data_IF_550588909954
#
_entry.id   IF_550588909954
#
_cell.length_a   1.000
_cell.length_b   1.000
_cell.length_c   1.000
_cell.angle_alpha   90.00
_cell.angle_beta   90.00
_cell.angle_gamma   90.00
#
_symmetry.space_group_name_H-M   'P 1'
#
loop_
_entity.id
_entity.type
_entity.pdbx_description
1 polymer ?
#
# COMPACT_ATOMS: atom_id res chain seq x y z
N UNK A 1 9.51 24.20 -11.08
CA UNK A 1 8.21 23.18 -10.87
C UNK A 1 8.50 22.27 -9.70
N UNK A 2 7.55 22.31 -9.13
CA UNK A 2 7.39 21.56 -8.11
C UNK A 2 7.41 20.21 -8.31
N UNK A 3 8.00 19.41 -7.85
CA UNK A 3 8.06 18.07 -8.46
C UNK A 3 7.30 17.04 -7.07
N UNK A 4 6.97 16.05 -7.02
CA UNK A 4 6.81 15.52 -5.57
C UNK A 4 7.37 14.05 -5.96
N UNK A 5 8.60 13.53 -5.48
CA UNK A 5 9.60 12.40 -5.48
C UNK A 5 8.64 11.41 -4.36
N UNK A 6 8.21 9.92 -5.36
CA UNK A 6 7.68 8.93 -4.37
C UNK A 6 8.88 7.91 -4.45
N UNK A 7 9.17 7.53 -3.05
CA UNK A 7 10.27 6.89 -2.66
C UNK A 7 9.66 5.42 -2.61
N UNK A 8 8.41 5.12 -2.38
CA UNK A 8 7.95 4.07 -1.96
C UNK A 8 7.17 2.99 -3.34
N UNK A 9 7.54 3.74 -4.45
CA UNK A 9 7.07 2.69 -5.54
C UNK A 9 8.49 2.68 -6.35
N UNK A 10 8.72 1.22 -6.98
CA UNK A 10 9.51 0.93 -7.49
C UNK A 10 9.50 1.48 -8.71
N UNK A 11 10.73 1.36 -9.58
CA UNK A 11 10.48 0.91 -10.91
C UNK A 11 9.82 0.35 -11.81
N UNK A 12 8.53 1.05 -12.24
CA UNK A 12 7.53 -0.07 -13.25
C UNK A 12 6.39 0.63 -13.40
N UNK A 13 5.57 -0.36 -14.01
CA UNK A 13 4.19 -0.10 -14.12
C UNK A 13 3.24 -0.10 -12.84
N UNK A 14 2.76 0.96 -12.71
CA UNK A 14 1.72 1.02 -11.10
C UNK A 14 0.45 1.25 -11.92
N UNK A 15 -0.18 1.10 -10.74
CA UNK A 15 -2.12 1.35 -11.52
C UNK A 15 -2.30 2.84 -10.51
N UNK A 16 -3.34 3.62 -11.22
CA UNK A 16 -3.69 5.05 -10.40
C UNK A 16 -3.93 5.10 -9.33
N UNK A 17 -4.19 4.05 -9.19
CA UNK A 17 -5.08 4.26 -7.03
C UNK A 17 -3.99 4.25 -6.47
N UNK A 18 -2.88 3.21 -6.86
CA UNK A 18 -1.92 2.47 -6.05
C UNK A 18 -0.65 4.32 -6.40
N UNK A 19 -0.70 4.78 -7.44
CA UNK A 19 0.26 6.35 -7.66
C UNK A 19 -1.11 7.08 -6.44
N UNK A 20 -1.94 7.38 -6.62
CA UNK A 20 -2.74 7.66 -5.22
C UNK A 20 -2.33 8.12 -4.17
N UNK A 21 -2.60 6.91 -3.78
CA UNK A 21 -2.39 6.17 -2.25
C UNK A 21 -0.54 7.10 -1.82
N UNK A 22 0.09 6.61 -2.79
CA UNK A 22 1.88 6.73 -2.32
C UNK A 22 2.03 8.18 -2.59
N UNK A 23 1.89 8.83 -3.45
CA UNK A 23 2.17 10.20 -3.51
C UNK A 23 1.04 11.26 -2.31
N UNK A 24 0.30 10.47 -1.95
CA UNK A 24 -0.49 11.32 -0.59
C UNK A 24 0.45 11.35 0.70
N UNK A 25 0.76 9.93 1.59
CA UNK A 25 1.33 9.38 2.36
C UNK A 25 3.06 9.93 1.31
N UNK A 26 3.52 9.74 0.57
CA UNK A 26 4.91 10.98 0.28
C UNK A 26 4.57 12.05 0.71
N UNK A 27 3.73 12.92 0.89
CA UNK A 27 3.33 14.25 1.28
C UNK A 27 3.49 14.05 3.11
N UNK A 28 2.66 13.45 3.51
CA UNK A 28 2.75 12.97 4.80
C UNK A 28 4.06 12.70 5.32
N UNK A 29 5.14 11.79 4.91
CA UNK A 29 6.31 11.63 5.41
C UNK A 29 7.46 13.24 4.91
N UNK A 30 7.27 13.53 3.99
CA UNK A 30 7.86 14.72 3.91
C UNK A 30 7.37 15.91 5.19
N UNK A 31 6.71 16.21 5.12
CA UNK A 31 5.81 16.97 6.42
C UNK A 31 6.18 16.38 7.22
N UNK A 32 6.59 15.08 7.78
CA UNK A 32 6.81 14.76 9.53
C UNK A 32 8.67 14.75 9.38
N UNK A 33 8.93 14.11 8.20
CA UNK A 33 10.70 14.30 8.07
C UNK A 33 11.22 15.61 8.05
N UNK A 34 11.29 16.06 7.00
CA UNK A 34 11.55 17.45 6.35
C UNK A 34 10.80 18.67 7.10
N UNK A 35 9.79 18.91 7.14
CA UNK A 35 9.01 19.64 7.93
C UNK A 35 9.36 20.37 9.73
N UNK A 36 9.11 18.65 10.19
CA UNK A 36 9.83 19.13 11.34
C UNK A 36 8.89 19.44 12.26
N UNK A 37 7.06 19.00 12.04
CA UNK A 37 6.44 20.31 12.51
C UNK A 37 6.58 20.15 14.01
N UNK A 38 6.81 19.17 14.42
CA UNK A 38 7.21 18.55 16.24
C UNK A 38 7.83 19.31 17.16
N UNK A 39 8.92 20.55 16.31
CA UNK A 39 10.30 21.33 16.41
C UNK A 39 9.14 22.77 16.46
N UNK A 40 8.19 23.17 15.71
CA UNK A 40 7.93 24.39 15.52
C UNK A 40 6.68 24.78 15.81
N UNK A 41 5.75 23.87 16.04
CA UNK A 41 4.01 23.79 16.43
C UNK A 41 4.03 23.65 17.59
N UNK A 42 2.68 24.13 18.29
CA UNK A 42 2.22 23.69 19.74
C UNK A 42 1.02 22.67 19.46
N UNK A 43 0.94 21.53 19.08
CA UNK A 43 0.39 20.45 18.94
C UNK A 43 -0.79 20.32 20.02
N UNK A 44 -0.79 20.80 21.43
CA UNK A 44 -1.57 20.75 22.61
C UNK A 44 -2.38 21.63 22.54
N UNK A 45 -1.86 22.97 22.06
CA UNK A 45 -2.65 24.07 21.79
C UNK A 45 -4.47 24.17 21.72
N UNK A 46 -5.00 23.11 21.19
CA UNK A 46 -6.29 22.58 21.46
C UNK A 46 -6.81 21.27 21.11
N UNK A 47 -8.13 20.74 20.90
CA UNK A 47 -8.48 19.43 21.26
C UNK A 47 -8.30 18.92 19.59
N UNK A 48 -8.36 19.52 18.63
CA UNK A 48 -8.33 19.61 17.17
C UNK A 48 -6.46 19.45 16.64
N UNK A 49 -5.60 20.53 17.37
CA UNK A 49 -4.65 19.71 17.17
C UNK A 49 -3.88 18.84 17.52
N UNK A 50 -4.00 18.90 18.87
CA UNK A 50 -4.09 17.16 19.51
C UNK A 50 -4.39 15.60 18.71
N UNK A 51 -5.61 15.87 18.68
CA UNK A 51 -5.80 15.26 17.82
C UNK A 51 -5.49 14.75 16.52
N UNK A 52 -5.45 15.63 15.58
CA UNK A 52 -4.76 16.03 14.35
C UNK A 52 -2.95 14.96 14.92
N UNK A 53 -2.51 15.68 15.77
CA UNK A 53 -0.66 15.22 15.74
C UNK A 53 -0.63 13.66 15.72
N UNK A 54 -2.16 13.16 16.61
CA UNK A 54 -2.23 11.99 16.92
C UNK A 54 -2.31 10.89 15.67
N UNK A 55 -3.44 11.33 14.74
CA UNK A 55 -3.80 11.05 13.47
C UNK A 55 -2.46 11.00 12.53
N UNK A 56 -1.57 12.32 12.64
CA UNK A 56 -0.05 12.51 11.56
C UNK A 56 0.44 10.86 11.95
N UNK A 57 0.53 11.28 13.63
CA UNK A 57 2.00 9.97 13.80
C UNK A 57 1.64 8.59 13.93
N UNK A 58 0.22 8.31 14.20
CA UNK A 58 -0.32 7.09 13.78
C UNK A 58 -0.16 6.36 12.39
N UNK A 59 -0.61 7.72 11.69
CA UNK A 59 -0.13 7.12 10.01
C UNK A 59 0.83 7.38 9.28
N UNK A 60 1.99 8.18 9.64
CA UNK A 60 3.17 7.53 9.59
C UNK A 60 3.65 6.54 10.00
N UNK A 61 3.35 6.39 10.89
CA UNK A 61 4.02 4.98 11.55
C UNK A 61 3.41 3.85 10.79
N UNK A 62 2.44 3.90 10.59
CA UNK A 62 1.52 2.77 9.33
C UNK A 62 1.99 2.73 8.41
N UNK A 63 2.52 3.29 7.74
CA UNK A 63 2.80 4.03 6.35
C UNK A 63 4.40 3.25 5.98
N UNK A 64 5.41 4.05 7.27
CA UNK A 64 6.67 3.48 7.12
C UNK A 64 6.95 2.30 7.75
N UNK A 65 6.30 1.32 8.47
CA UNK A 65 6.85 0.52 9.56
C UNK A 65 5.71 -0.60 9.25
N UNK A 66 4.35 -0.57 9.51
CA UNK A 66 3.43 -1.54 9.46
C UNK A 66 2.91 -1.93 7.76
N UNK A 67 2.57 -1.10 7.24
CA UNK A 67 2.54 -1.49 5.56
C UNK A 67 3.48 -2.26 5.09
N UNK A 68 4.87 -1.67 4.97
CA UNK A 68 5.75 -2.35 4.57
C UNK A 68 5.92 -3.81 4.94
N UNK A 69 5.54 -4.22 6.58
CA UNK A 69 5.81 -5.06 6.97
C UNK A 69 4.56 -6.21 6.92
N UNK A 70 3.96 -6.11 5.66
CA UNK A 70 2.87 -7.28 5.35
C UNK A 70 3.71 -8.02 4.94
N UNK A 71 3.03 -9.25 5.00
CA UNK A 71 3.95 -10.58 4.94
C UNK A 71 2.32 -11.52 3.90
N UNK A 72 3.01 -11.90 2.25
CA UNK A 72 2.07 -12.44 1.66
C UNK A 72 2.23 -13.91 2.12
N UNK A 73 0.98 -14.77 1.98
CA UNK A 73 1.94 -16.25 2.12
C UNK A 73 2.37 -16.84 1.05
N UNK A 74 2.00 -16.25 0.03
CA UNK A 74 2.59 -16.17 -1.38
C UNK A 74 4.11 -16.48 -1.62
N UNK A 75 4.94 -15.29 -0.30
CA UNK A 75 6.28 -14.84 -0.23
C UNK A 75 7.15 -16.06 0.62
N UNK A 76 6.58 -17.19 0.75
CA UNK A 76 7.21 -18.12 2.01
C UNK A 76 7.70 -19.13 0.11
N UNK A 77 9.07 -19.00 -0.02
CA UNK A 77 10.21 -19.79 -0.70
C UNK A 77 9.50 -21.05 -1.03
N UNK A 78 9.53 -21.90 0.19
CA UNK A 78 9.15 -23.38 0.05
C UNK A 78 7.77 -23.55 -0.88
N UNK A 79 7.08 -22.68 -0.74
CA UNK A 79 5.81 -23.19 -1.20
C UNK A 79 6.05 -23.55 -3.04
N UNK A 80 5.64 -24.59 -3.46
CA UNK A 80 6.22 -25.29 -4.61
C UNK A 80 5.15 -23.98 -5.54
N UNK A 81 5.86 -23.10 -6.86
CA UNK A 81 4.53 -22.19 -7.23
C UNK A 81 4.65 -23.04 -8.79
N UNK A 82 3.33 -23.17 -9.03
CA UNK A 82 2.93 -23.52 -10.37
C UNK A 82 3.79 -22.74 -11.99
N UNK A 83 4.22 -23.50 -12.82
CA UNK A 83 4.77 -22.33 -13.77
C UNK A 83 3.47 -21.83 -14.91
N UNK A 84 3.99 -20.58 -15.33
CA UNK A 84 2.93 -19.62 -15.61
C UNK A 84 2.69 -20.12 -17.76
N UNK A 85 1.80 -20.66 -17.62
CA UNK A 85 1.35 -21.42 -18.98
C UNK A 85 0.37 -20.25 -19.70
N UNK A 86 0.52 -19.93 -21.37
CA UNK A 86 -0.33 -19.29 -22.10
C UNK A 86 -0.76 -20.06 -23.01
N UNK A 87 -1.94 -19.96 -23.30
CA UNK A 87 -2.57 -20.45 -24.58
C UNK A 87 -2.95 -19.47 -25.85
N UNK A 88 -2.78 -19.38 -26.96
CA UNK A 88 -3.29 -18.53 -28.05
C UNK A 88 -4.92 -19.03 -28.43
N UNK A 89 -5.60 -17.74 -28.27
CA UNK A 89 -7.40 -17.70 -28.28
C UNK A 89 -7.37 -17.72 -29.62
N UNK A 90 -8.30 -18.92 -30.33
CA UNK A 90 -8.45 -19.30 -32.01
C UNK A 90 -9.07 -17.99 -32.12
N UNK A 91 -8.66 -17.16 -33.92
CA UNK A 91 -9.36 -16.28 -33.86
C UNK A 91 -8.96 -15.08 -32.98
N UNK A 92 -7.95 -14.27 -32.22
CA UNK A 92 -7.77 -13.70 -31.44
C UNK A 92 -5.99 -13.21 -31.29
N UNK A 93 -5.77 -12.46 -31.59
CA UNK A 93 -4.06 -11.79 -31.20
C UNK A 93 -3.84 -11.96 -29.75
N UNK A 94 -5.29 -12.18 -28.76
CA UNK A 94 -5.05 -12.42 -27.51
C UNK A 94 -4.62 -13.55 -26.87
N UNK A 95 -3.66 -14.09 -25.95
CA UNK A 95 -3.13 -14.81 -24.69
C UNK A 95 -4.16 -15.25 -24.00
N UNK A 96 -4.57 -16.80 -23.73
CA UNK A 96 -5.29 -16.93 -22.43
C UNK A 96 -3.99 -17.68 -21.35
N UNK A 97 -4.09 -17.04 -20.00
CA UNK A 97 -3.91 -17.51 -18.97
C UNK A 97 -4.06 -19.01 -19.03
N UNK A 98 -3.20 -20.27 -18.83
CA UNK A 98 -3.81 -21.45 -18.90
C UNK A 98 -3.74 -21.67 -17.16
N UNK A 99 -4.49 -22.74 -16.66
CA UNK A 99 -5.31 -22.74 -15.16
C UNK A 99 -4.28 -24.32 -14.91
N UNK A 100 -3.48 -23.81 -13.50
CA UNK A 100 -2.85 -24.71 -13.06
C UNK A 100 -3.71 -26.16 -12.55
N UNK A 101 -2.97 -27.52 -12.36
CA UNK A 101 -3.47 -28.21 -11.48
C UNK A 101 -3.51 -28.08 -10.01
N UNK A 102 -4.62 -27.83 -9.75
CA UNK A 102 -4.65 -27.91 -8.49
C UNK A 102 -4.22 -29.10 -7.01
N UNK A 103 -4.26 -30.14 -7.97
CA UNK A 103 -3.99 -31.29 -7.07
C UNK A 103 -2.55 -31.52 -6.87
N UNK A 104 -1.94 -30.89 -8.40
CA UNK A 104 -0.68 -30.90 -7.89
C UNK A 104 -0.36 -30.12 -7.07
N UNK A 105 -0.65 -28.86 -6.99
CA UNK A 105 0.53 -27.97 -5.91
C UNK A 105 -1.12 -27.30 -5.14
N UNK A 106 -1.60 -28.44 -3.94
CA UNK A 106 -2.60 -27.69 -3.05
C UNK A 106 -2.23 -27.31 -2.17
N UNK A 107 -0.73 -27.01 -1.39
CA UNK A 107 -0.31 -25.74 -0.69
C UNK A 107 -0.20 -24.43 -1.48
N UNK A 108 0.27 -24.22 -2.86
CA UNK A 108 -0.18 -23.16 -3.20
C UNK A 108 -1.56 -22.93 -3.80
N UNK A 109 -2.46 -23.35 -3.79
CA UNK A 109 -3.74 -23.18 -4.23
C UNK A 109 -4.53 -22.23 -2.27
N UNK A 110 -3.96 -23.44 -1.73
CA UNK A 110 -4.18 -23.01 -0.51
C UNK A 110 -3.45 -21.63 0.39
N UNK A 111 -2.35 -21.15 -0.30
CA UNK A 111 -1.67 -20.08 -0.14
C UNK A 111 -1.95 -18.78 -0.77
N UNK A 112 -2.52 -19.12 -1.76
CA UNK A 112 -3.14 -17.95 -3.01
C UNK A 112 -4.74 -18.03 -2.15
N UNK A 113 -5.51 -18.80 -1.59
CA UNK A 113 -6.63 -18.24 -1.40
C UNK A 113 -6.53 -17.42 0.10
N UNK A 114 -5.59 -17.65 0.82
CA UNK A 114 -5.13 -16.73 2.10
C UNK A 114 -4.80 -15.88 1.67
N UNK A 115 -3.81 -15.71 0.59
CA UNK A 115 -3.03 -13.81 -0.25
C UNK A 115 -4.45 -12.91 -0.60
N UNK A 116 -5.50 -13.97 -1.53
CA UNK A 116 -6.75 -12.76 -1.86
C UNK A 116 -7.38 -12.45 -0.51
N UNK A 117 -7.47 -13.48 0.17
CA UNK A 117 -8.24 -12.52 1.77
C UNK A 117 -7.55 -11.41 2.98
N UNK A 118 -6.34 -11.54 2.57
CA UNK A 118 -5.77 -10.53 2.96
C UNK A 118 -5.20 -9.10 2.14
N UNK A 119 -5.19 -9.35 0.95
CA UNK A 119 -5.11 -8.49 -0.22
C UNK A 119 -6.15 -7.83 -0.42
N UNK A 120 -7.73 -8.15 0.33
CA UNK A 120 -8.49 -7.55 0.67
C UNK A 120 -8.76 -6.65 1.45
N UNK A 121 -8.60 -7.25 2.96
CA UNK A 121 -7.92 -6.57 3.82
C UNK A 121 -7.04 -5.14 4.10
N UNK A 122 -6.17 -5.25 3.30
CA UNK A 122 -5.20 -4.55 3.10
C UNK A 122 -5.90 -3.39 1.99
N UNK A 123 -6.12 -3.92 1.37
CA UNK A 123 -7.25 -2.74 0.36
C UNK A 123 -8.18 -1.89 1.47
N UNK A 124 -8.92 -2.93 2.24
CA UNK A 124 -9.58 -1.68 3.05
C UNK A 124 -9.52 -0.88 3.88
N UNK A 125 -8.07 -1.55 4.38
CA UNK A 125 -6.98 -0.82 5.91
C UNK A 125 -6.41 0.51 4.89
N UNK A 126 -6.19 0.23 3.86
CA UNK A 126 -5.47 1.30 2.45
C UNK A 126 -6.54 2.19 2.79
N UNK A 127 -7.43 1.95 1.88
CA UNK A 127 -8.63 3.08 1.54
C UNK A 127 -8.72 3.71 3.05
N UNK A 128 -9.27 3.04 4.53
CA UNK A 128 -9.35 3.73 5.82
C UNK A 128 -8.35 4.46 5.85
N UNK A 129 -7.06 4.63 5.77
CA UNK A 129 -5.83 5.31 6.29
C UNK A 129 -5.99 6.05 5.81
N UNK A 130 -6.13 6.40 3.90
CA UNK A 130 -6.27 7.37 3.14
C UNK A 130 -7.25 8.47 3.86
N UNK A 131 -8.44 8.20 3.88
CA UNK A 131 -9.42 8.86 4.35
C UNK A 131 -9.07 9.58 5.77
N UNK A 132 -8.61 8.85 6.42
CA UNK A 132 -7.90 9.83 7.69
C UNK A 132 -6.80 10.51 7.28
N UNK A 133 -6.18 10.55 6.81
CA UNK A 133 -4.71 11.97 6.17
C UNK A 133 -5.95 12.58 5.49
N UNK A 134 -7.05 12.33 4.37
CA UNK A 134 -7.33 13.43 4.12
C UNK A 134 -8.17 14.41 4.84
N UNK A 135 -8.87 13.56 5.88
CA UNK A 135 -9.40 14.53 7.09
C UNK A 135 -8.66 15.25 7.61
N UNK A 136 -7.39 15.02 7.95
CA UNK A 136 -6.28 15.82 8.75
C UNK A 136 -5.71 16.83 8.35
N UNK A 137 -5.71 16.68 6.45
CA UNK A 137 -4.70 17.26 5.45
C UNK A 137 -4.87 18.97 5.93
N UNK A 138 -5.80 19.43 6.74
CA UNK A 138 -5.74 21.12 7.00
C UNK A 138 -4.88 20.89 8.18
N UNK A 139 -4.18 20.15 8.23
CA UNK A 139 -2.92 20.19 9.79
C UNK A 139 -1.43 20.17 9.30
N UNK A 140 -1.53 20.04 7.74
CA UNK A 140 -0.39 19.41 7.17
C UNK A 140 0.30 21.22 6.71
N UNK A 141 0.56 21.70 7.31
CA UNK A 141 1.20 23.13 7.17
C UNK A 141 2.02 23.45 8.30
N UNK A 142 3.42 23.99 8.05
CA UNK A 142 4.31 24.70 8.97
C UNK A 142 4.54 25.85 8.81
#
# INVERSE_FOLDING_TARGET
MKILKIHSLDKGGCDKDHIMLHAAFQLLVDFVEKEKPDQILDWNSDKAHKHAWKEIRDLYRWWTQRRPARKSPLDDKKISTPPWRWKKVTGSDCRQLVDWDKKKYPEYDQALKKHWRLEKKWEEEDQHNFHRLVEIRGFLWT
#
